data_IF_892915927852
#
_entry.id   IF_892915927852
#
_cell.length_a   1.000
_cell.length_b   1.000
_cell.length_c   1.000
_cell.angle_alpha   90.00
_cell.angle_beta   90.00
_cell.angle_gamma   90.00
#
_symmetry.space_group_name_H-M   'P 1'
#
loop_
_entity.id
_entity.type
_entity.pdbx_description
1 polymer ?
#
# COMPACT_ATOMS: atom_id res chain seq x y z
N UNK A 1 30.99 5.85 37.06
CA UNK A 1 31.18 4.65 36.30
C UNK A 1 29.98 3.81 36.44
N UNK A 2 29.05 3.50 36.38
CA UNK A 2 27.68 2.64 37.06
C UNK A 2 27.70 1.36 36.53
N UNK A 3 28.47 0.07 36.14
CA UNK A 3 27.81 -1.29 35.74
C UNK A 3 26.41 -1.62 35.99
N UNK A 4 25.71 -1.71 34.97
CA UNK A 4 24.30 -2.62 34.64
C UNK A 4 24.76 -3.85 35.00
N UNK A 5 24.15 -4.49 35.71
CA UNK A 5 24.16 -6.03 35.45
C UNK A 5 22.91 -6.58 34.53
N UNK A 6 22.99 -7.41 33.44
CA UNK A 6 22.24 -7.90 32.32
C UNK A 6 21.88 -9.00 33.06
N UNK A 7 20.62 -9.04 33.72
CA UNK A 7 19.89 -10.38 34.08
C UNK A 7 19.45 -11.50 33.25
N UNK A 8 20.12 -12.53 33.19
CA UNK A 8 19.32 -13.65 32.35
C UNK A 8 17.93 -14.31 32.44
N UNK A 9 17.12 -14.57 31.42
CA UNK A 9 16.42 -15.04 31.81
C UNK A 9 16.15 -16.48 31.26
N UNK A 10 15.70 -17.69 32.08
CA UNK A 10 15.83 -19.23 31.95
C UNK A 10 15.17 -19.51 30.57
N UNK A 11 15.58 -20.06 29.18
CA UNK A 11 15.00 -20.23 28.07
C UNK A 11 13.67 -21.75 28.88
N UNK A 12 12.44 -21.46 28.91
CA UNK A 12 12.02 -22.39 29.42
C UNK A 12 11.09 -23.30 27.98
N UNK A 13 11.02 -24.37 28.49
CA UNK A 13 10.49 -25.43 28.21
C UNK A 13 8.97 -25.85 26.55
N UNK A 14 9.77 -26.04 25.73
CA UNK A 14 9.40 -26.96 24.37
C UNK A 14 8.14 -27.53 24.96
N UNK A 15 6.40 -27.23 24.84
CA UNK A 15 5.29 -27.92 24.76
C UNK A 15 5.43 -29.06 23.69
N UNK A 16 5.23 -30.43 24.10
CA UNK A 16 4.77 -31.06 22.88
C UNK A 16 3.09 -30.88 22.32
N UNK A 17 3.14 -31.36 20.88
CA UNK A 17 1.76 -31.06 20.66
C UNK A 17 0.79 -32.28 20.67
N UNK A 18 -0.40 -31.45 21.33
CA UNK A 18 -1.38 -32.93 21.35
C UNK A 18 -2.06 -33.09 20.25
N UNK A 19 -2.29 -34.77 19.93
CA UNK A 19 -3.38 -35.34 18.70
C UNK A 19 -4.48 -34.61 18.86
N UNK A 20 -4.76 -34.06 18.20
CA UNK A 20 -6.01 -33.76 17.60
C UNK A 20 -6.74 -34.45 16.28
N UNK A 21 -7.82 -35.47 16.71
CA UNK A 21 -8.87 -35.91 15.96
C UNK A 21 -8.92 -34.96 14.34
N UNK A 22 -9.15 -35.71 13.41
CA UNK A 22 -9.50 -35.45 12.75
C UNK A 22 -10.84 -35.45 12.34
N UNK A 23 -11.82 -34.40 12.35
CA UNK A 23 -13.51 -34.40 11.50
C UNK A 23 -13.11 -34.05 10.83
N UNK A 24 -13.56 -34.65 9.80
CA UNK A 24 -13.77 -34.32 8.29
C UNK A 24 -14.56 -33.56 7.92
N UNK A 25 -15.14 -32.46 7.88
CA UNK A 25 -15.77 -31.53 7.30
C UNK A 25 -15.66 -31.37 5.99
N UNK A 26 -16.78 -32.03 5.22
CA UNK A 26 -16.83 -31.90 3.87
C UNK A 26 -17.58 -30.37 3.59
N UNK A 27 -17.08 -29.05 3.07
CA UNK A 27 -17.65 -27.98 2.99
C UNK A 27 -17.21 -27.78 1.57
N UNK A 28 -18.65 -28.58 0.84
CA UNK A 28 -18.73 -27.24 -0.77
C UNK A 28 -19.15 -26.04 -0.84
N UNK A 29 -17.60 -25.48 -1.48
CA UNK A 29 -17.43 -23.80 -2.18
C UNK A 29 -18.54 -24.08 -2.98
N UNK A 30 -19.39 -23.14 -3.20
CA UNK A 30 -19.96 -22.51 -4.16
C UNK A 30 -19.51 -21.22 -4.53
N UNK A 31 -18.63 -20.97 -5.70
CA UNK A 31 -18.23 -20.07 -6.51
C UNK A 31 -19.21 -19.25 -6.42
N UNK A 32 -19.24 -17.97 -6.06
CA UNK A 32 -19.88 -16.95 -6.93
C UNK A 32 -18.59 -15.73 -6.79
N UNK A 33 -18.71 -15.55 -8.24
CA UNK A 33 -17.69 -14.73 -8.78
C UNK A 33 -18.81 -13.15 -8.47
N UNK A 34 -18.68 -12.43 -8.09
CA UNK A 34 -19.20 -10.74 -7.96
C UNK A 34 -18.09 -10.39 -8.37
N UNK A 35 -17.89 -9.83 -9.68
CA UNK A 35 -17.17 -8.42 -9.83
C UNK A 35 -17.86 -7.33 -9.26
N UNK A 36 -17.92 -6.82 -8.37
CA UNK A 36 -18.49 -5.63 -7.60
C UNK A 36 -16.86 -4.68 -7.82
N UNK A 37 -16.87 -3.70 -8.82
CA UNK A 37 -16.38 -2.24 -9.09
C UNK A 37 -17.11 -1.82 -7.81
N UNK A 38 -16.60 -1.06 -6.52
CA UNK A 38 -18.00 -0.02 -5.92
C UNK A 38 -16.85 1.01 -6.54
N UNK A 39 -17.58 2.46 -6.84
CA UNK A 39 -17.44 3.46 -7.13
C UNK A 39 -17.11 4.10 -5.75
N UNK A 40 -16.04 5.22 -5.22
CA UNK A 40 -16.16 6.04 -3.95
C UNK A 40 -17.25 6.87 -4.72
N UNK A 41 -18.40 7.08 -3.56
CA UNK A 41 -18.94 8.33 -3.44
C UNK A 41 -18.70 9.27 -3.32
N UNK A 42 -18.59 10.33 -3.59
CA UNK A 42 -18.63 11.31 -3.46
C UNK A 42 -19.14 12.45 -1.94
N UNK A 43 -18.49 11.95 -1.30
CA UNK A 43 -19.54 13.03 0.25
C UNK A 43 -18.76 14.51 0.25
N UNK A 44 -19.29 14.91 -0.44
CA UNK A 44 -18.96 16.72 -0.23
C UNK A 44 -19.34 17.11 1.07
N UNK A 45 -18.77 17.52 1.95
CA UNK A 45 -18.40 18.18 3.22
C UNK A 45 -18.53 19.79 3.09
N UNK A 46 -19.70 20.56 3.13
CA UNK A 46 -19.42 21.72 3.43
C UNK A 46 -19.15 21.61 4.75
N UNK A 47 -18.06 22.77 5.30
CA UNK A 47 -17.97 23.44 6.64
C UNK A 47 -18.24 24.78 6.33
N UNK A 48 -18.67 25.68 6.68
CA UNK A 48 -19.00 26.86 7.03
C UNK A 48 -18.55 28.00 7.92
N UNK A 49 -17.63 28.63 7.52
CA UNK A 49 -17.37 29.89 8.11
C UNK A 49 -17.23 29.98 9.40
N UNK A 50 -16.14 30.90 9.54
CA UNK A 50 -15.92 32.46 10.58
C UNK A 50 -14.93 33.08 10.53
N UNK A 51 -14.39 33.74 9.28
CA UNK A 51 -14.12 35.38 9.78
C UNK A 51 -13.31 36.13 11.06
N UNK A 52 -12.12 36.56 10.34
CA UNK A 52 -11.26 37.52 10.64
C UNK A 52 -10.24 38.04 9.45
N UNK A 53 -11.21 39.30 9.39
CA UNK A 53 -10.44 40.39 7.95
C UNK A 53 -9.44 41.17 8.78
N UNK A 54 -8.43 41.12 7.76
CA UNK A 54 -7.39 42.39 7.48
C UNK A 54 -7.21 42.44 6.14
N UNK A 55 -6.86 43.91 5.91
CA UNK A 55 -7.33 44.45 4.70
C UNK A 55 -5.67 44.73 3.74
N UNK A 56 -5.79 43.71 2.88
CA UNK A 56 -4.72 43.64 1.85
C UNK A 56 -5.36 44.52 0.77
N UNK A 57 -4.64 46.17 0.33
CA UNK A 57 -4.82 46.71 -1.02
C UNK A 57 -4.27 45.58 -1.79
N UNK A 58 -5.73 45.25 -2.64
CA UNK A 58 -5.66 44.58 -3.79
C UNK A 58 -5.16 45.47 -4.94
N UNK A 59 -3.87 45.23 -5.32
CA UNK A 59 -3.25 46.09 -7.22
C UNK A 59 -4.32 45.49 -8.02
N UNK A 60 -4.66 46.27 -8.77
CA UNK A 60 -5.92 45.58 -10.07
C UNK A 60 -4.48 45.63 -11.01
N UNK A 61 -4.72 44.41 -11.64
CA UNK A 61 -3.65 43.87 -12.61
C UNK A 61 -4.61 43.09 -13.56
N UNK A 62 -4.89 44.19 -14.58
CA UNK A 62 -4.90 43.78 -16.81
C UNK A 62 -5.00 42.33 -16.82
N UNK A 63 -6.35 42.37 -17.13
CA UNK A 63 -6.90 41.03 -18.12
C UNK A 63 -6.46 40.73 -19.13
N UNK A 64 -5.40 40.04 -18.89
CA UNK A 64 -4.42 39.73 -20.48
C UNK A 64 -5.00 38.04 -21.47
N UNK A 65 -6.50 38.46 -21.88
CA UNK A 65 -7.37 37.32 -22.03
C UNK A 65 -6.68 36.63 -23.89
N UNK A 66 -5.32 36.73 -23.22
CA UNK A 66 -4.73 35.45 -24.42
C UNK A 66 -6.04 34.53 -24.81
N UNK A 67 -6.56 34.13 -25.73
CA UNK A 67 -7.35 33.21 -26.81
C UNK A 67 -6.29 32.30 -27.16
N UNK A 68 -5.91 31.35 -26.78
CA UNK A 68 -4.95 30.13 -27.26
C UNK A 68 -5.78 29.95 -28.35
N UNK A 69 -5.67 29.81 -29.62
CA UNK A 69 -6.24 29.25 -30.57
C UNK A 69 -5.51 28.01 -30.69
N UNK A 70 -5.86 27.04 -29.87
CA UNK A 70 -4.96 25.20 -29.79
C UNK A 70 -5.55 24.91 -31.17
N UNK A 71 -5.30 24.93 -31.88
CA UNK A 71 -4.87 23.77 -33.11
C UNK A 71 -5.00 22.57 -33.43
N UNK A 72 -6.29 21.95 -33.86
CA UNK A 72 -7.11 20.71 -33.93
C UNK A 72 -5.90 19.86 -33.72
N UNK A 73 -4.52 19.64 -34.57
CA UNK A 73 -3.26 19.45 -34.40
C UNK A 73 -2.81 18.84 -32.77
N UNK A 74 -2.89 20.04 -31.99
CA UNK A 74 -2.08 19.94 -30.34
C UNK A 74 -3.19 18.56 -29.99
N UNK A 75 -4.27 18.87 -29.93
CA UNK A 75 -5.47 18.28 -29.01
C UNK A 75 -5.30 17.05 -29.34
N UNK A 76 -5.34 16.27 -30.63
CA UNK A 76 -4.75 14.86 -31.13
C UNK A 76 -3.78 14.94 -30.59
N UNK A 77 -2.54 15.21 -30.54
CA UNK A 77 -1.33 14.53 -29.79
C UNK A 77 -1.29 14.59 -28.62
N UNK A 78 -2.08 15.77 -27.53
CA UNK A 78 -2.45 15.50 -26.43
C UNK A 78 -3.21 14.40 -26.05
N UNK A 79 -4.12 13.57 -26.96
CA UNK A 79 -5.17 12.72 -26.46
C UNK A 79 -4.05 11.55 -26.82
N UNK A 80 -3.27 11.07 -27.54
CA UNK A 80 -2.34 10.35 -27.61
C UNK A 80 -1.48 10.38 -26.97
N UNK A 81 -0.37 11.37 -26.58
CA UNK A 81 0.27 11.37 -24.77
C UNK A 81 -0.74 10.90 -24.00
N UNK A 82 -1.62 11.37 -23.41
CA UNK A 82 -2.31 10.95 -22.65
C UNK A 82 -2.83 9.63 -22.58
N UNK A 83 -2.66 9.29 -23.50
CA UNK A 83 -3.29 7.58 -23.49
C UNK A 83 -2.08 6.44 -23.02
N UNK A 84 -0.95 6.64 -23.75
CA UNK A 84 0.55 6.33 -23.69
C UNK A 84 0.82 6.23 -21.85
N UNK A 85 0.69 7.43 -21.26
CA UNK A 85 0.89 7.94 -20.41
C UNK A 85 0.02 7.35 -19.02
N UNK A 86 -1.07 6.58 -19.30
CA UNK A 86 -2.12 6.11 -18.63
C UNK A 86 -1.51 4.73 -18.88
N UNK A 87 -1.03 4.13 -19.73
CA UNK A 87 -0.40 2.77 -20.12
C UNK A 87 0.63 2.48 -19.07
N UNK A 88 1.89 3.22 -19.03
CA UNK A 88 3.03 3.63 -18.58
C UNK A 88 2.85 3.24 -16.74
N UNK A 89 1.74 3.84 -16.16
CA UNK A 89 1.68 4.11 -14.80
C UNK A 89 0.48 2.84 -13.77
N UNK A 90 0.25 1.48 -15.34
CA UNK A 90 -0.35 0.84 -14.39
C UNK A 90 0.29 -0.14 -13.21
N UNK A 91 1.39 0.33 -12.47
CA UNK A 91 2.08 -0.26 -11.23
C UNK A 91 0.57 0.08 -10.29
N UNK A 92 -0.47 -0.32 -10.08
CA UNK A 92 -1.15 -0.22 -8.98
C UNK A 92 -1.01 -1.28 -8.31
N UNK A 93 -0.46 -2.43 -7.58
CA UNK A 93 -0.14 -3.45 -6.32
C UNK A 93 -1.42 -2.91 -5.78
N UNK A 94 -3.00 -3.61 -6.23
CA UNK A 94 -3.63 -4.03 -5.17
C UNK A 94 -3.14 -5.37 -4.48
N UNK A 95 -3.43 -5.11 -2.56
CA UNK A 95 -3.10 -6.14 -2.02
C UNK A 95 -3.34 -7.01 -1.73
N UNK A 96 -3.14 -8.31 -2.41
CA UNK A 96 -3.81 -9.49 -2.84
C UNK A 96 -3.33 -10.71 -2.21
N UNK A 97 -3.61 -11.38 -1.30
CA UNK A 97 -3.21 -12.94 -0.83
C UNK A 97 -3.58 -13.71 -2.10
N UNK A 98 -2.51 -14.18 -2.13
CA UNK A 98 -2.15 -15.78 -3.18
C UNK A 98 -1.10 -16.57 -2.50
N UNK A 99 -2.22 -17.96 -2.42
CA UNK A 99 -2.08 -18.97 -2.10
C UNK A 99 -1.91 -19.96 -3.93
N UNK A 100 -0.51 -20.11 -3.70
CA UNK A 100 0.21 -21.28 -4.41
C UNK A 100 0.58 -22.23 -4.02
N UNK A 101 -0.33 -23.20 -4.08
CA UNK A 101 -0.30 -25.13 -4.34
C UNK A 101 0.80 -25.88 -4.73
N UNK A 102 1.26 -26.61 -3.65
CA UNK A 102 2.62 -27.41 -4.06
C UNK A 102 4.05 -27.32 -4.25
N UNK A 103 5.28 -27.52 -4.37
CA UNK A 103 6.22 -27.20 -3.87
C UNK A 103 6.47 -25.65 -4.28
N UNK A 104 7.17 -24.92 -3.27
CA UNK A 104 7.32 -23.55 -3.20
C UNK A 104 8.71 -23.05 -4.30
N UNK A 105 8.48 -22.57 -6.17
CA UNK A 105 9.43 -22.22 -6.74
C UNK A 105 9.37 -21.10 -7.00
N UNK A 106 10.62 -20.08 -7.14
CA UNK A 106 10.97 -18.94 -7.73
C UNK A 106 11.78 -18.96 -8.25
N UNK A 107 11.83 -18.56 -9.61
CA UNK A 107 13.04 -18.22 -10.12
C UNK A 107 14.34 -19.70 -10.26
N UNK A 108 13.76 -20.65 -10.79
CA UNK A 108 14.08 -21.68 -11.14
C UNK A 108 14.97 -22.09 -9.18
N UNK A 109 14.44 -22.01 -8.21
CA UNK A 109 15.13 -21.96 -6.96
C UNK A 109 14.22 -22.50 -6.04
N UNK A 110 13.89 -23.39 -5.23
CA UNK A 110 13.39 -24.53 -4.66
C UNK A 110 13.33 -24.50 -3.18
N UNK A 111 12.22 -23.51 -2.71
CA UNK A 111 12.02 -22.98 -1.25
C UNK A 111 11.54 -24.10 -0.04
N UNK A 112 12.60 -24.42 0.79
CA UNK A 112 11.79 -25.35 1.79
C UNK A 112 10.50 -24.83 2.42
N UNK A 113 9.74 -25.90 3.25
CA UNK A 113 8.15 -25.11 4.12
C UNK A 113 9.44 -24.27 5.34
N UNK A 114 8.70 -23.50 5.93
CA UNK A 114 9.67 -22.32 6.64
C UNK A 114 10.29 -21.08 5.62
N UNK A 115 10.60 -21.42 4.69
CA UNK A 115 11.54 -20.39 3.95
C UNK A 115 10.68 -18.98 3.81
N UNK A 116 11.45 -18.03 3.46
CA UNK A 116 10.92 -16.76 2.42
C UNK A 116 11.83 -16.24 1.73
N UNK A 117 11.05 -16.03 0.84
CA UNK A 117 11.75 -15.27 -0.56
C UNK A 117 10.60 -14.21 -1.14
N UNK A 118 11.57 -13.26 -2.11
CA UNK A 118 10.54 -12.27 -2.87
C UNK A 118 10.51 -12.11 -3.99
N UNK A 119 8.90 -12.18 -4.53
CA UNK A 119 8.96 -12.32 -5.77
C UNK A 119 8.07 -10.96 -6.41
N UNK A 120 8.93 -9.98 -7.06
CA UNK A 120 8.54 -8.26 -6.99
C UNK A 120 8.88 -7.92 -6.14
N UNK A 121 7.81 -7.01 -5.28
CA UNK A 121 7.40 -6.16 -3.96
C UNK A 121 6.92 -7.26 -2.78
N UNK A 122 6.37 -7.98 -3.48
CA UNK A 122 5.49 -9.23 -2.03
C UNK A 122 6.55 -9.77 -1.73
N UNK A 123 6.45 -10.39 -0.20
CA UNK A 123 7.08 -11.51 0.57
C UNK A 123 6.42 -12.64 0.60
N UNK A 124 6.87 -13.37 0.12
CA UNK A 124 6.05 -14.50 -0.04
C UNK A 124 6.73 -15.44 1.00
N UNK A 125 5.95 -16.70 1.78
CA UNK A 125 6.60 -17.17 3.17
C UNK A 125 6.17 -18.55 2.38
N UNK A 126 6.51 -20.16 2.67
CA UNK A 126 6.70 -21.18 2.13
C UNK A 126 6.24 -22.03 3.39
N UNK A 127 5.18 -23.11 2.91
CA UNK A 127 4.72 -23.88 3.29
C UNK A 127 4.46 -25.15 2.88
N UNK A 128 4.54 -26.11 3.77
CA UNK A 128 4.12 -27.76 3.52
C UNK A 128 3.34 -27.79 1.82
N UNK A 129 2.09 -27.05 2.04
CA UNK A 129 1.50 -27.06 0.94
C UNK A 129 1.36 -25.90 0.18
N UNK A 130 2.29 -25.33 0.07
CA UNK A 130 2.25 -24.18 -0.89
C UNK A 130 3.05 -22.95 -0.42
N UNK A 131 2.92 -21.74 -1.17
CA UNK A 131 3.35 -20.18 -0.92
C UNK A 131 2.09 -19.56 -0.50
N UNK A 132 1.98 -18.83 0.76
CA UNK A 132 1.52 -17.37 0.61
C UNK A 132 2.26 -16.49 0.41
N UNK A 133 1.73 -15.18 -0.16
CA UNK A 133 2.39 -13.80 -0.38
C UNK A 133 1.49 -12.56 -0.23
N UNK A 134 2.48 -11.98 1.04
CA UNK A 134 1.75 -10.70 1.08
C UNK A 134 2.56 -9.51 0.31
N UNK A 135 1.67 -8.90 -0.01
CA UNK A 135 2.14 -7.48 -0.63
C UNK A 135 1.75 -6.42 0.67
N UNK A 136 2.94 -5.33 0.17
CA UNK A 136 3.04 -4.39 1.04
C UNK A 136 1.86 -3.40 0.88
N UNK A 137 1.16 -3.57 2.43
CA UNK A 137 -0.14 -2.46 2.77
C UNK A 137 0.11 -0.94 2.53
N UNK A 138 -0.63 -0.50 1.86
CA UNK A 138 -0.21 1.08 1.64
C UNK A 138 -0.96 2.14 2.94
N UNK A 139 -0.36 3.03 3.72
CA UNK A 139 -0.39 3.55 4.51
C UNK A 139 -1.40 4.41 4.40
N UNK A 140 -3.06 4.55 5.07
CA UNK A 140 -4.16 5.24 4.81
C UNK A 140 -4.33 6.82 5.68
N UNK A 141 -3.61 6.57 7.02
CA UNK A 141 -3.61 7.63 8.28
C UNK A 141 -2.37 7.69 8.67
N UNK A 142 -2.18 8.77 9.06
CA UNK A 142 -0.56 9.32 10.02
C UNK A 142 -0.82 10.48 10.05
N UNK A 143 0.08 11.03 11.06
CA UNK A 143 0.07 12.83 11.52
C UNK A 143 0.33 13.82 10.87
N UNK A 144 -0.07 14.80 10.90
CA UNK A 144 -0.18 15.78 10.05
C UNK A 144 1.42 16.27 9.60
N UNK A 145 2.07 16.44 10.53
CA UNK A 145 3.67 16.72 10.72
C UNK A 145 4.21 15.51 9.49
N UNK A 146 3.67 14.19 9.08
CA UNK A 146 3.90 13.45 8.09
C UNK A 146 3.60 13.57 6.71
N UNK A 147 4.54 12.80 6.00
CA UNK A 147 4.10 12.74 4.83
C UNK A 147 4.31 11.47 4.27
N UNK A 148 3.69 10.64 3.17
CA UNK A 148 4.02 9.17 2.40
C UNK A 148 4.95 9.17 1.30
N UNK A 149 6.47 8.44 1.20
CA UNK A 149 7.18 8.26 0.53
C UNK A 149 7.00 7.00 -0.23
N UNK A 150 6.89 6.85 -1.49
CA UNK A 150 6.59 5.80 -2.67
C UNK A 150 8.17 5.15 -2.07
N UNK A 151 8.44 3.89 -2.35
CA UNK A 151 9.74 3.30 -2.03
C UNK A 151 9.17 2.67 -3.45
N UNK A 152 11.32 1.88 -3.72
CA UNK A 152 11.17 0.73 -4.82
C UNK A 152 9.55 -0.71 -4.55
N UNK A 153 9.29 -0.84 -3.56
CA UNK A 153 8.32 -1.82 -3.10
C UNK A 153 7.61 -1.46 -1.79
N UNK A 154 7.29 -0.43 -1.80
CA UNK A 154 5.82 0.13 -0.83
C UNK A 154 6.16 1.33 -0.38
N UNK A 155 5.24 1.49 0.59
CA UNK A 155 5.75 2.87 1.21
C UNK A 155 5.90 3.24 2.58
N UNK A 156 7.04 4.52 2.75
CA UNK A 156 7.39 4.47 4.24
C UNK A 156 6.76 6.09 4.50
N UNK A 157 5.76 6.14 5.84
CA UNK A 157 5.63 7.73 6.46
C UNK A 157 7.00 7.98 6.88
N UNK A 158 7.06 9.75 6.34
CA UNK A 158 8.73 9.72 7.07
C UNK A 158 7.92 11.48 7.52
N UNK A 159 9.04 11.88 8.95
CA UNK A 159 8.24 13.59 9.35
C UNK A 159 9.00 14.64 7.87
N UNK A 160 7.98 15.47 7.89
CA UNK A 160 8.33 16.44 6.50
C UNK A 160 9.60 17.59 6.55
N UNK A 161 9.76 17.67 7.96
CA UNK A 161 11.02 18.15 8.34
C UNK A 161 12.35 17.24 8.22
N UNK A 162 12.22 16.24 8.39
CA UNK A 162 12.92 15.12 8.50
C UNK A 162 12.97 13.65 8.09
N UNK A 163 12.80 14.07 6.73
CA UNK A 163 12.42 12.81 5.98
C UNK A 163 13.49 11.52 6.17
N UNK A 164 14.41 11.40 6.58
CA UNK A 164 15.56 10.28 6.75
C UNK A 164 14.53 10.05 8.59
N UNK A 165 13.87 10.27 9.00
CA UNK A 165 13.27 9.69 10.02
C UNK A 165 11.52 9.45 9.57
N UNK A 166 11.36 8.42 10.51
CA UNK A 166 10.32 7.31 10.36
C UNK A 166 9.25 8.26 10.76
N UNK A 167 8.07 7.86 10.21
CA UNK A 167 6.99 7.87 11.56
C UNK A 167 5.87 6.86 11.51
N UNK A 168 5.28 7.00 12.50
CA UNK A 168 3.89 5.87 12.77
C UNK A 168 3.08 6.07 11.83
N UNK A 169 2.43 5.49 11.02
CA UNK A 169 0.97 5.64 10.61
C UNK A 169 0.17 4.68 11.58
N UNK A 170 -0.96 5.02 11.39
CA UNK A 170 -2.10 4.86 12.42
C UNK A 170 -2.82 3.79 11.58
N UNK A 171 -3.21 3.96 10.23
CA UNK A 171 -3.87 2.83 9.96
C UNK A 171 -3.26 2.33 8.16
N UNK A 172 -3.62 1.18 8.04
CA UNK A 172 -2.80 0.50 6.53
C UNK A 172 -4.29 -0.18 5.89
N UNK A 173 -4.12 0.14 4.28
CA UNK A 173 -4.99 -1.08 3.52
C UNK A 173 -4.40 -1.86 3.04
N UNK A 174 -4.73 -2.92 2.77
CA UNK A 174 -3.83 -3.96 2.12
C UNK A 174 -4.73 -5.05 1.49
#
# INVERSE_FOLDING_TARGET
MRGKRRQWFPVGMVRPPHALSSSFISVTLHSEMSAGCRQPSGRTRQTTNSVESLPMSVKEKRDHTEKCFYSSAQLVLLSVCFSVFLLLDTDCTEASLYHMKGVCSHKNKFFKPGDTFRRGCDKCYCHEFGAYCITQMKPTSWPNKCHRVRTKCGYRVVYKEKPLSECRAYSWIG
#
